data_IF_235189046265
#
_entry.id   IF_235189046265
#
_cell.length_a   1.000
_cell.length_b   1.000
_cell.length_c   1.000
_cell.angle_alpha   90.00
_cell.angle_beta   90.00
_cell.angle_gamma   90.00
#
_symmetry.space_group_name_H-M   'P 1'
#
loop_
_entity.id
_entity.type
_entity.pdbx_description
1 polymer ?
#
# COMPACT_ATOMS: atom_id res chain seq x y z
N UNK A 1 15.66 -0.51 12.37
CA UNK A 1 14.46 -0.42 11.04
C UNK A 1 13.11 -0.89 11.76
N UNK A 2 11.87 -0.29 11.52
CA UNK A 2 10.63 -0.69 11.83
C UNK A 2 10.34 -1.93 11.88
N UNK A 3 9.68 -3.36 12.07
CA UNK A 3 9.10 -3.86 11.58
C UNK A 3 8.28 -4.47 10.91
N UNK A 4 7.27 -3.79 10.94
CA UNK A 4 6.42 -3.61 9.67
C UNK A 4 6.81 -3.94 8.71
N UNK A 5 8.02 -2.80 8.31
CA UNK A 5 8.65 -2.11 7.41
C UNK A 5 9.41 -3.68 6.65
N UNK A 6 9.94 -4.40 7.63
CA UNK A 6 10.81 -5.48 7.29
C UNK A 6 9.94 -6.74 6.61
N UNK A 7 8.92 -6.85 7.70
CA UNK A 7 7.59 -7.73 7.28
C UNK A 7 7.24 -7.05 5.78
N UNK A 8 6.63 -6.17 5.36
CA UNK A 8 6.30 -5.47 3.87
C UNK A 8 7.40 -6.06 2.84
N UNK A 9 8.77 -5.78 3.30
CA UNK A 9 9.64 -5.79 2.51
C UNK A 9 10.03 -7.70 2.32
N UNK A 10 10.13 -8.42 2.77
CA UNK A 10 10.38 -9.54 2.87
C UNK A 10 8.95 -10.24 2.46
N UNK A 11 7.83 -10.27 2.65
CA UNK A 11 6.46 -10.34 1.63
C UNK A 11 6.35 -10.35 0.37
N UNK A 12 7.43 -8.60 -0.07
CA UNK A 12 7.25 -8.25 -1.81
C UNK A 12 8.73 -9.83 -2.09
N UNK A 13 9.48 -9.20 -1.68
CA UNK A 13 10.37 -10.44 -2.10
C UNK A 13 10.43 -11.32 -2.23
N UNK A 14 9.76 -12.07 -1.12
CA UNK A 14 9.33 -14.28 -1.49
C UNK A 14 8.11 -13.93 -2.29
N UNK A 15 7.37 -12.81 -2.66
CA UNK A 15 6.43 -12.89 -3.97
C UNK A 15 7.05 -12.99 -5.50
N UNK A 16 8.62 -11.82 -5.35
CA UNK A 16 9.18 -11.40 -6.53
C UNK A 16 9.69 -12.96 -6.87
N UNK A 17 10.21 -13.68 -5.89
CA UNK A 17 11.26 -14.79 -6.29
C UNK A 17 9.68 -15.53 -6.55
N UNK A 18 8.55 -15.98 -5.93
CA UNK A 18 7.88 -16.99 -6.36
C UNK A 18 7.58 -17.00 -8.06
N UNK A 19 7.03 -15.27 -8.57
CA UNK A 19 7.12 -14.88 -9.71
C UNK A 19 7.97 -15.11 -11.16
N UNK A 20 9.24 -15.24 -10.09
CA UNK A 20 10.64 -14.83 -10.90
C UNK A 20 11.54 -16.42 -11.34
N UNK A 21 11.46 -16.94 -10.20
CA UNK A 21 12.40 -18.49 -9.99
C UNK A 21 11.09 -19.43 -9.89
N UNK A 22 12.13 -20.76 -9.85
CA UNK A 22 11.11 -21.86 -10.40
C UNK A 22 10.57 -22.15 -9.22
N UNK A 23 9.63 -22.16 -8.00
CA UNK A 23 8.62 -22.42 -7.35
C UNK A 23 7.97 -23.73 -7.55
N UNK A 24 7.59 -24.16 -6.90
CA UNK A 24 6.53 -25.20 -7.19
C UNK A 24 5.26 -24.93 -7.92
N UNK A 25 5.45 -25.96 -8.52
CA UNK A 25 3.98 -25.51 -9.89
C UNK A 25 2.40 -24.86 -9.23
N UNK A 26 2.25 -25.93 -8.23
CA UNK A 26 0.87 -25.55 -7.70
C UNK A 26 1.23 -23.93 -7.06
N UNK A 27 2.52 -23.10 -6.53
CA UNK A 27 2.40 -22.03 -6.22
C UNK A 27 2.18 -21.35 -7.24
N UNK A 28 2.51 -21.42 -8.86
CA UNK A 28 2.50 -20.49 -10.03
C UNK A 28 1.55 -20.78 -10.42
N UNK A 29 0.38 -21.58 -10.55
CA UNK A 29 -1.14 -21.51 -10.51
C UNK A 29 -1.77 -20.71 -9.45
N UNK A 30 -1.24 -20.65 -8.48
CA UNK A 30 -1.94 -19.38 -7.80
C UNK A 30 -2.26 -17.83 -7.78
N UNK A 31 -0.80 -17.42 -8.42
CA UNK A 31 -0.89 -16.23 -9.00
C UNK A 31 -0.91 -15.82 -10.20
N UNK A 32 -2.33 -15.89 -10.33
CA UNK A 32 -2.97 -15.48 -11.86
C UNK A 32 -2.90 -14.00 -12.13
N UNK A 33 -2.36 -13.39 -13.51
CA UNK A 33 -2.81 -11.99 -13.70
C UNK A 33 -3.98 -11.90 -14.39
N UNK A 34 -4.50 -10.76 -14.32
CA UNK A 34 -5.65 -10.21 -14.58
C UNK A 34 -5.34 -9.90 -16.29
N UNK A 35 -6.24 -10.87 -16.85
CA UNK A 35 -6.34 -10.60 -18.24
C UNK A 35 -7.05 -10.05 -19.33
N UNK A 36 -7.32 -8.57 -18.44
CA UNK A 36 -8.14 -7.74 -19.32
C UNK A 36 -7.41 -6.71 -20.00
N UNK A 37 -7.76 -6.92 -21.69
CA UNK A 37 -6.90 -6.25 -22.46
C UNK A 37 -7.05 -4.69 -22.61
N UNK A 38 -7.68 -4.15 -21.19
CA UNK A 38 -6.86 -2.59 -20.78
C UNK A 38 -6.00 -2.71 -20.03
N UNK A 39 -5.86 -3.41 -18.95
CA UNK A 39 -4.88 -3.29 -17.32
C UNK A 39 -3.66 -4.65 -17.78
N UNK A 40 -4.15 -5.38 -18.97
CA UNK A 40 -2.93 -6.44 -19.61
C UNK A 40 -1.38 -5.57 -19.08
N UNK A 41 -1.54 -4.58 -20.13
CA UNK A 41 -0.34 -3.59 -20.06
C UNK A 41 0.08 -2.95 -18.66
N UNK A 42 -0.78 -3.08 -17.61
CA UNK A 42 -0.19 -3.01 -15.86
C UNK A 42 0.14 -4.65 -15.36
N UNK A 43 0.44 -5.10 -15.51
CA UNK A 43 0.82 -6.42 -15.27
C UNK A 43 0.90 -6.61 -13.71
N UNK A 44 -0.56 -6.34 -13.66
CA UNK A 44 -1.73 -6.78 -12.03
C UNK A 44 -2.31 -7.87 -11.79
N UNK A 45 -1.60 -8.38 -10.34
CA UNK A 45 -2.05 -9.54 -9.97
C UNK A 45 -3.59 -9.51 -9.59
N UNK A 46 -4.41 -10.69 -9.58
CA UNK A 46 -5.58 -10.89 -10.03
C UNK A 46 -6.30 -11.12 -8.01
N UNK A 47 -6.78 -10.23 -7.28
CA UNK A 47 -7.18 -10.02 -6.17
C UNK A 47 -8.30 -11.20 -5.76
N UNK A 48 -8.16 -12.26 -4.95
CA UNK A 48 -8.84 -13.80 -4.67
C UNK A 48 -10.28 -13.01 -4.13
N UNK A 49 -11.44 -13.43 -4.66
CA UNK A 49 -12.45 -13.21 -4.16
C UNK A 49 -12.92 -13.64 -2.59
N UNK A 50 -12.85 -12.79 -1.59
CA UNK A 50 -13.57 -13.56 -0.57
C UNK A 50 -14.53 -13.02 0.27
N UNK A 51 -15.12 -13.53 1.04
CA UNK A 51 -16.39 -13.02 1.77
C UNK A 51 -15.81 -12.19 3.41
N UNK A 52 -14.61 -13.34 3.41
CA UNK A 52 -14.59 -13.45 5.48
C UNK A 52 -12.95 -12.35 5.47
N UNK A 53 -13.67 -11.45 6.80
CA UNK A 53 -12.36 -10.53 7.19
C UNK A 53 -10.65 -10.71 7.24
N UNK A 54 -10.89 -12.22 7.47
CA UNK A 54 -9.63 -13.49 8.32
C UNK A 54 -8.73 -13.62 6.83
N UNK A 55 -9.62 -14.50 5.47
CA UNK A 55 -9.08 -14.23 4.34
C UNK A 55 -9.04 -12.46 3.84
N UNK A 56 -9.25 -11.74 3.64
CA UNK A 56 -8.73 -10.25 3.71
C UNK A 56 -7.69 -9.74 3.81
N UNK A 57 -7.55 -10.28 5.50
CA UNK A 57 -6.14 -9.81 6.44
C UNK A 57 -5.26 -10.96 5.94
N UNK A 58 -5.09 -12.22 5.28
CA UNK A 58 -4.33 -13.01 4.98
C UNK A 58 -3.11 -12.45 4.20
N UNK A 59 -2.01 -13.17 4.13
CA UNK A 59 -0.76 -13.13 3.73
C UNK A 59 -0.85 -12.84 2.25
N UNK A 60 -2.07 -14.09 1.91
CA UNK A 60 -1.91 -13.71 0.32
C UNK A 60 -2.62 -12.50 -0.58
N UNK A 61 -3.86 -11.85 0.08
CA UNK A 61 -4.39 -11.13 -0.09
C UNK A 61 -4.02 -9.78 -0.07
N UNK A 62 -2.82 -9.90 0.81
CA UNK A 62 -2.15 -8.77 1.41
C UNK A 62 -0.94 -8.57 0.78
N UNK A 63 -0.48 -9.39 -0.12
CA UNK A 63 0.86 -9.68 -0.79
C UNK A 63 0.07 -9.46 -2.13
N UNK A 64 -1.05 -9.52 -2.55
CA UNK A 64 -1.46 -8.75 -3.89
C UNK A 64 -2.11 -7.60 -4.27
N UNK A 65 -2.03 -6.98 -2.80
CA UNK A 65 -2.73 -5.68 -2.87
C UNK A 65 -1.42 -4.65 -2.53
N UNK A 66 -0.51 -5.19 -1.91
CA UNK A 66 0.88 -4.64 -1.81
C UNK A 66 1.13 -4.88 -3.26
N UNK A 67 1.68 -5.72 -3.40
CA UNK A 67 2.24 -5.93 -4.97
C UNK A 67 1.87 -4.75 -5.78
N UNK A 68 0.10 -4.73 -6.27
CA UNK A 68 -0.41 -4.17 -7.43
C UNK A 68 -0.33 -2.39 -6.84
N UNK A 69 -0.02 -2.03 -5.46
CA UNK A 69 0.18 -0.86 -5.26
C UNK A 69 1.69 -0.35 -5.36
N UNK A 70 2.32 -1.05 -5.94
CA UNK A 70 4.20 -0.97 -6.29
C UNK A 70 3.75 -0.09 -8.03
N UNK A 71 4.75 0.76 -8.50
CA UNK A 71 5.00 1.24 -9.40
C UNK A 71 5.12 0.50 -10.73
N UNK A 72 5.10 0.44 -11.91
CA UNK A 72 5.12 -0.74 -13.09
C UNK A 72 6.51 -0.81 -13.31
N UNK A 73 7.83 0.54 -13.38
CA UNK A 73 9.42 0.33 -12.76
C UNK A 73 9.64 -0.40 -11.89
N UNK A 74 8.79 -0.93 -10.71
CA UNK A 74 9.36 -1.32 -9.79
C UNK A 74 9.32 -2.64 -10.01
N UNK A 75 8.36 -3.18 -10.50
CA UNK A 75 8.12 -4.52 -10.52
C UNK A 75 9.01 -5.24 -12.16
N UNK A 76 8.77 -4.42 -12.82
CA UNK A 76 9.54 -4.73 -14.40
C UNK A 76 11.14 -4.98 -14.08
N UNK A 77 11.75 -4.76 -12.90
CA UNK A 77 13.16 -4.81 -12.11
C UNK A 77 13.52 -6.29 -12.88
N UNK A 78 14.47 -6.53 -13.41
CA UNK A 78 14.91 -8.11 -14.56
C UNK A 78 15.42 -8.85 -12.96
N UNK A 79 16.15 -8.43 -11.94
CA UNK A 79 16.53 -9.07 -11.00
C UNK A 79 16.41 -8.20 -9.82
N UNK A 80 16.62 -9.78 -8.76
CA UNK A 80 16.26 -9.62 -7.61
C UNK A 80 16.89 -7.89 -6.50
N UNK A 81 18.26 -7.63 -7.08
CA UNK A 81 19.06 -6.53 -6.84
C UNK A 81 18.69 -5.34 -6.65
N UNK A 82 18.38 -4.82 -7.91
CA UNK A 82 17.61 -3.78 -8.62
C UNK A 82 16.19 -3.53 -7.73
N UNK A 83 15.28 -4.52 -7.63
CA UNK A 83 13.93 -4.65 -6.95
C UNK A 83 13.92 -4.47 -5.67
N UNK A 84 15.28 -5.18 -5.03
CA UNK A 84 15.09 -4.65 -3.30
C UNK A 84 15.51 -3.34 -2.95
N UNK A 85 16.53 -2.48 -4.20
CA UNK A 85 16.75 -1.15 -4.03
C UNK A 85 15.61 -0.19 -4.09
N UNK A 86 15.21 -0.53 -5.34
CA UNK A 86 13.96 0.47 -5.61
C UNK A 86 12.77 0.24 -4.68
N UNK A 87 12.58 -0.45 -4.16
CA UNK A 87 11.17 -1.32 -3.18
C UNK A 87 11.76 -0.64 -1.71
N UNK A 88 13.19 -0.07 -1.35
CA UNK A 88 13.60 0.16 -0.09
C UNK A 88 13.26 1.66 -0.35
N UNK A 89 13.91 2.60 -1.20
CA UNK A 89 13.26 3.56 -1.95
C UNK A 89 11.86 3.99 -1.82
N UNK A 90 10.97 3.30 -2.48
CA UNK A 90 9.33 3.52 -2.30
C UNK A 90 9.16 3.91 -1.44
N UNK A 91 9.63 2.54 -0.44
CA UNK A 91 8.65 2.27 1.04
C UNK A 91 9.34 3.83 2.04
N UNK A 92 10.25 3.89 1.78
CA UNK A 92 10.72 4.98 2.41
C UNK A 92 9.81 6.66 1.96
N UNK A 93 9.88 6.67 0.84
CA UNK A 93 8.99 8.03 0.09
C UNK A 93 7.47 7.74 0.42
N UNK A 94 7.19 6.74 0.66
CA UNK A 94 5.41 6.71 0.72
C UNK A 94 5.52 6.86 2.39
N UNK A 95 6.17 6.57 3.29
CA UNK A 95 6.35 6.99 4.70
C UNK A 95 6.39 8.16 4.60
N UNK A 96 7.42 9.19 4.24
CA UNK A 96 7.06 10.47 3.94
C UNK A 96 5.82 10.94 3.83
N UNK A 97 5.77 10.76 2.80
CA UNK A 97 4.08 10.78 2.12
C UNK A 97 3.10 10.88 2.94
N UNK A 98 2.96 9.36 3.60
CA UNK A 98 1.80 9.66 5.07
C UNK A 98 2.09 10.55 6.42
N UNK A 99 3.42 11.03 6.50
CA UNK A 99 3.97 12.09 7.64
C UNK A 99 3.21 13.47 7.26
N UNK A 100 3.34 13.47 5.58
CA UNK A 100 3.11 14.79 5.38
C UNK A 100 1.57 15.12 5.53
N UNK A 101 0.57 14.32 4.93
CA UNK A 101 -0.72 13.94 4.93
C UNK A 101 -1.48 13.56 6.41
N UNK A 102 -0.69 13.79 7.15
CA UNK A 102 -1.34 13.19 8.43
C UNK A 102 -1.02 14.81 8.92
N UNK A 103 0.26 15.11 8.87
CA UNK A 103 0.68 17.07 9.69
C UNK A 103 -0.87 17.89 9.15
N UNK A 104 -1.13 18.10 7.75
CA UNK A 104 -2.01 18.52 6.80
C UNK A 104 -3.33 18.19 7.68
N UNK A 105 -3.59 16.69 8.09
CA UNK A 105 -4.99 16.69 8.65
C UNK A 105 -4.69 16.90 9.78
N UNK A 106 -3.94 17.01 10.87
CA UNK A 106 -3.40 17.79 12.00
C UNK A 106 -4.64 19.23 12.02
N UNK A 107 -3.57 20.01 11.07
CA UNK A 107 -3.50 21.30 11.12
C UNK A 107 -4.79 22.00 10.73
N UNK A 108 -5.50 21.23 9.77
CA UNK A 108 -7.13 21.64 9.90
C UNK A 108 -7.81 21.04 10.38
N UNK A 109 -7.81 20.25 10.97
CA UNK A 109 -8.62 19.76 12.55
C UNK A 109 -8.33 20.90 13.45
N UNK A 110 -6.98 21.50 13.73
CA UNK A 110 -6.93 22.50 14.78
C UNK A 110 -7.42 23.89 14.21
N UNK A 111 -7.35 24.40 13.05
CA UNK A 111 -8.16 25.51 12.48
C UNK A 111 -9.51 25.35 12.59
N UNK A 112 -9.96 24.12 12.20
CA UNK A 112 -11.44 23.78 12.40
C UNK A 112 -12.20 24.03 14.00
N UNK A 113 -11.25 23.41 14.70
CA UNK A 113 -11.18 23.74 16.31
C UNK A 113 -11.32 25.24 16.69
N UNK A 114 -10.35 25.80 16.15
CA UNK A 114 -10.46 27.30 16.77
C UNK A 114 -11.22 28.23 15.93
N UNK A 115 -12.00 27.66 14.53
CA UNK A 115 -12.76 28.74 14.01
C UNK A 115 -14.33 28.67 15.09
N UNK A 116 -14.37 27.16 15.29
CA UNK A 116 -15.74 26.82 16.13
C UNK A 116 -15.81 27.57 17.98
N UNK A 117 -14.09 27.82 18.00
CA UNK A 117 -14.78 28.48 19.45
C UNK A 117 -14.65 29.64 19.51
N UNK A 118 -14.46 30.62 18.11
CA UNK A 118 -14.67 31.96 17.69
C UNK A 118 -16.25 32.35 17.47
N UNK A 119 -17.04 31.39 17.19
CA UNK A 119 -18.31 31.67 16.68
C UNK A 119 -18.95 31.59 18.01
N UNK A 120 -19.01 30.67 19.10
CA UNK A 120 -19.69 30.73 20.19
C UNK A 120 -19.66 31.35 21.21
N UNK A 121 -18.72 32.22 21.09
CA UNK A 121 -18.51 33.61 22.14
C UNK A 121 -19.04 35.05 21.87
N UNK A 122 -20.57 35.59 21.21
CA UNK A 122 -21.09 35.91 21.04
C UNK A 122 -22.44 36.79 20.99
N UNK A 123 -23.17 35.59 21.57
CA UNK A 123 -24.32 35.73 21.85
C UNK A 123 -24.30 36.01 24.24
N UNK A 124 -24.41 37.24 24.21
CA UNK A 124 -24.40 37.39 25.96
C UNK A 124 -24.55 38.74 25.72
N UNK A 125 -25.40 39.63 25.67
CA UNK A 125 -26.06 41.08 26.53
C UNK A 125 -26.80 41.30 25.86
N UNK A 126 -28.27 41.05 26.05
CA UNK A 126 -29.06 42.08 25.60
C UNK A 126 -30.05 42.25 27.23
N UNK A 127 -29.26 43.10 27.87
CA UNK A 127 -30.63 43.60 29.21
C UNK A 127 -31.36 44.90 28.46
#
# INVERSE_FOLDING_TARGET
MRLDTRQTLHMLLLLYNLLKSQGPQYFQETWVYLQSRRLASMSLLEIPRHRTRTYGDSYHVSVVRLWNSLHKDIRDSPTLGPFKVSLRKYLKKKKKKKKKKNKIKQKKKKKKKKKKKKRGGGGGVFF
#
